data_IF_472168285421
#
_entry.id   IF_472168285421
#
_cell.length_a   1.000
_cell.length_b   1.000
_cell.length_c   1.000
_cell.angle_alpha   90.00
_cell.angle_beta   90.00
_cell.angle_gamma   90.00
#
_symmetry.space_group_name_H-M   'P 1'
#
loop_
_entity.id
_entity.type
_entity.pdbx_description
1 polymer ?
#
# COMPACT_ATOMS: atom_id res chain seq x y z
N UNK A 1 31.30 39.07 -7.92
CA UNK A 1 30.28 38.62 -7.46
C UNK A 1 29.01 38.05 -8.16
N UNK A 2 29.29 36.99 -8.76
CA UNK A 2 28.05 36.25 -9.78
C UNK A 2 26.94 35.67 -8.75
N UNK A 3 25.74 36.80 -8.78
CA UNK A 3 24.60 35.87 -7.97
C UNK A 3 23.89 35.67 -9.27
N UNK A 4 24.14 33.98 -9.32
CA UNK A 4 23.33 33.82 -10.29
C UNK A 4 22.00 32.73 -9.67
N UNK A 5 20.76 34.36 -10.09
CA UNK A 5 19.43 33.93 -9.50
C UNK A 5 18.84 32.42 -9.95
N UNK A 6 18.98 31.89 -9.15
CA UNK A 6 17.88 30.25 -9.37
C UNK A 6 16.55 30.63 -9.67
N UNK A 7 16.21 30.19 -10.25
CA UNK A 7 14.76 30.20 -10.73
C UNK A 7 14.28 29.73 -9.74
N UNK A 8 13.34 29.10 -9.12
CA UNK A 8 12.20 28.39 -8.39
C UNK A 8 12.39 27.13 -8.75
N UNK A 9 12.16 26.68 -9.73
CA UNK A 9 12.53 25.27 -10.45
C UNK A 9 14.27 24.37 -9.77
N UNK A 10 14.88 25.61 -9.76
CA UNK A 10 16.60 24.65 -9.43
C UNK A 10 16.62 24.47 -7.94
N UNK A 11 15.64 25.22 -7.24
CA UNK A 11 15.07 24.62 -5.55
C UNK A 11 14.24 25.24 -5.09
N UNK A 12 13.45 23.96 -5.49
CA UNK A 12 11.77 24.05 -5.22
C UNK A 12 11.68 23.01 -3.53
N UNK A 13 12.21 22.97 -2.86
CA UNK A 13 12.80 22.61 -1.48
C UNK A 13 12.63 23.59 -0.79
N UNK A 14 13.21 24.77 -1.25
CA UNK A 14 13.93 26.70 -0.38
C UNK A 14 12.53 26.85 -0.12
N UNK A 15 12.17 27.77 1.03
CA UNK A 15 11.31 28.58 1.20
C UNK A 15 12.04 29.62 1.96
N UNK A 16 12.11 30.58 1.09
CA UNK A 16 13.05 31.96 1.62
C UNK A 16 12.05 32.59 2.79
N UNK A 17 11.19 32.06 3.33
CA UNK A 17 10.20 33.31 3.90
C UNK A 17 10.29 32.72 5.74
N UNK A 18 10.58 31.42 5.57
CA UNK A 18 10.94 30.18 6.70
C UNK A 18 11.99 30.65 7.37
N UNK A 19 12.07 30.74 8.86
CA UNK A 19 12.73 30.17 9.98
C UNK A 19 13.42 29.05 9.69
N UNK A 20 13.18 27.91 9.57
CA UNK A 20 13.69 26.55 9.56
C UNK A 20 14.50 26.04 9.03
N UNK A 21 15.87 26.40 8.71
CA UNK A 21 16.69 25.16 7.98
C UNK A 21 16.43 24.09 7.92
N UNK A 22 16.08 23.39 9.08
CA UNK A 22 16.07 22.12 9.42
C UNK A 22 14.76 21.69 8.46
N UNK A 23 13.71 22.18 8.26
CA UNK A 23 12.20 22.05 7.33
C UNK A 23 12.82 22.09 5.92
N UNK A 24 13.54 22.93 5.41
CA UNK A 24 14.38 22.82 4.62
C UNK A 24 15.34 21.67 4.02
N UNK A 25 15.85 21.03 4.88
CA UNK A 25 17.18 19.87 4.86
C UNK A 25 16.03 18.80 4.95
N UNK A 26 14.88 18.62 5.65
CA UNK A 26 14.40 17.43 5.49
C UNK A 26 13.43 17.06 3.89
N UNK A 27 12.88 18.97 3.57
CA UNK A 27 12.28 18.77 2.83
C UNK A 27 13.08 18.02 0.95
N UNK A 28 14.49 19.12 1.62
CA UNK A 28 15.63 18.43 0.39
C UNK A 28 15.79 16.87 0.64
N UNK A 29 16.06 16.37 1.56
CA UNK A 29 16.08 14.82 1.72
C UNK A 29 14.62 13.86 1.04
N UNK A 30 13.89 14.05 1.60
CA UNK A 30 12.50 13.80 0.16
C UNK A 30 12.11 14.41 -1.01
N UNK A 31 12.82 14.75 -1.67
CA UNK A 31 12.84 15.68 -2.78
C UNK A 31 14.07 14.62 -3.38
N UNK A 32 15.26 14.24 -3.18
CA UNK A 32 15.73 13.02 -3.59
C UNK A 32 15.23 11.86 -4.46
N UNK A 33 13.48 11.44 -3.73
CA UNK A 33 12.97 11.13 -4.84
C UNK A 33 12.17 11.89 -5.47
N UNK A 34 12.25 13.00 -5.81
CA UNK A 34 11.07 13.41 -6.95
C UNK A 34 11.92 13.51 -8.32
N UNK A 35 11.13 13.18 -8.95
CA UNK A 35 11.37 13.96 -10.72
C UNK A 35 10.96 14.70 -10.93
N UNK A 36 11.04 16.29 -11.71
CA UNK A 36 9.72 17.15 -12.05
C UNK A 36 10.41 17.29 -13.56
N UNK A 37 8.91 17.00 -14.45
CA UNK A 37 8.80 17.23 -15.69
C UNK A 37 8.21 18.73 -15.84
N UNK A 38 8.94 19.86 -17.10
CA UNK A 38 8.92 20.96 -17.46
C UNK A 38 8.55 20.80 -18.50
N UNK A 39 8.52 22.13 -19.40
CA UNK A 39 8.81 22.67 -20.65
C UNK A 39 10.23 22.81 -20.89
N UNK A 40 10.62 22.45 -21.89
CA UNK A 40 12.60 22.32 -22.45
C UNK A 40 12.40 24.00 -22.43
N UNK A 41 13.38 24.24 -21.36
CA UNK A 41 14.01 25.63 -21.79
C UNK A 41 15.14 25.79 -23.08
N UNK A 42 15.35 26.06 -23.93
CA UNK A 42 16.19 26.58 -24.84
C UNK A 42 17.99 27.14 -23.88
N UNK A 43 18.38 26.03 -24.23
CA UNK A 43 20.43 26.32 -23.90
C UNK A 43 20.89 27.40 -24.73
N UNK A 44 19.69 27.96 -26.30
CA UNK A 44 20.57 28.87 -26.80
C UNK A 44 20.74 30.25 -26.38
N UNK A 45 22.26 30.65 -26.29
CA UNK A 45 22.56 32.56 -25.65
C UNK A 45 21.60 33.27 -26.33
N UNK A 46 20.35 33.18 -27.08
CA UNK A 46 19.46 34.13 -27.67
C UNK A 46 18.24 34.14 -26.82
N UNK A 47 17.77 32.98 -26.17
CA UNK A 47 17.03 32.83 -25.27
C UNK A 47 17.41 33.46 -24.42
N UNK A 48 18.25 33.18 -23.47
CA UNK A 48 18.94 33.91 -22.45
C UNK A 48 19.15 35.49 -22.41
N UNK A 49 19.61 36.28 -23.38
CA UNK A 49 19.49 37.39 -23.46
C UNK A 49 17.46 37.93 -23.75
N UNK A 50 16.74 36.99 -24.56
CA UNK A 50 15.60 37.36 -24.58
C UNK A 50 14.59 37.20 -23.52
N UNK A 51 15.09 36.14 -21.84
CA UNK A 51 15.17 35.91 -20.80
C UNK A 51 14.96 37.43 -19.78
N UNK A 52 16.45 38.02 -20.10
CA UNK A 52 16.81 39.37 -19.55
C UNK A 52 15.96 40.50 -20.19
N UNK A 53 16.11 40.61 -21.64
CA UNK A 53 15.08 41.49 -21.75
C UNK A 53 13.77 41.38 -21.47
N UNK A 54 13.00 40.46 -21.31
CA UNK A 54 11.46 40.67 -21.01
C UNK A 54 11.39 40.61 -19.62
N UNK A 55 13.10 40.67 -18.63
CA UNK A 55 12.65 40.70 -16.91
C UNK A 55 13.20 42.35 -17.14
N UNK A 56 13.79 43.07 -17.53
CA UNK A 56 14.05 44.51 -17.59
C UNK A 56 12.82 45.25 -18.08
N UNK A 57 12.54 44.57 -19.36
CA UNK A 57 11.17 45.29 -19.69
C UNK A 57 9.83 45.02 -18.28
N UNK A 58 9.79 44.37 -17.84
CA UNK A 58 8.94 43.56 -16.61
C UNK A 58 9.12 44.98 -15.65
N UNK A 59 10.15 45.09 -15.86
CA UNK A 59 10.31 46.20 -13.98
C UNK A 59 10.16 47.46 -14.93
N UNK A 60 10.83 47.78 -16.05
CA UNK A 60 10.97 49.35 -16.32
C UNK A 60 9.63 49.70 -16.94
N UNK A 61 9.33 48.91 -17.68
CA UNK A 61 7.54 49.56 -17.73
C UNK A 61 5.92 49.41 -17.24
N UNK A 62 6.63 47.98 -16.30
CA UNK A 62 4.83 47.47 -15.54
C UNK A 62 5.85 47.23 -14.24
N UNK A 63 6.72 48.09 -13.64
CA UNK A 63 6.73 47.88 -12.27
C UNK A 63 6.31 46.79 -11.39
N UNK A 64 6.64 45.78 -12.23
CA UNK A 64 6.41 44.42 -11.68
C UNK A 64 6.86 43.89 -10.15
N UNK A 65 8.35 44.12 -9.83
CA UNK A 65 8.38 44.09 -8.32
C UNK A 65 7.44 44.90 -7.43
N UNK A 66 7.31 45.93 -7.88
CA UNK A 66 6.63 46.87 -6.94
C UNK A 66 5.23 46.21 -6.96
N UNK A 67 4.69 46.38 -7.57
CA UNK A 67 3.21 46.02 -7.54
C UNK A 67 3.04 44.51 -7.31
N UNK A 68 3.98 43.62 -7.07
CA UNK A 68 3.44 41.73 -6.85
C UNK A 68 4.14 41.81 -5.60
N UNK A 69 5.50 42.22 -5.11
CA UNK A 69 6.00 42.41 -4.23
C UNK A 69 7.63 41.26 -4.13
N UNK A 70 7.23 40.63 -5.65
CA UNK A 70 8.17 39.95 -6.17
C UNK A 70 9.03 40.15 -7.21
N UNK A 71 10.41 39.75 -7.25
CA UNK A 71 11.20 39.85 -8.69
C UNK A 71 10.00 38.45 -9.63
N UNK A 72 10.98 39.47 -11.19
CA UNK A 72 9.98 38.58 -12.01
C UNK A 72 10.88 37.28 -12.72
N UNK A 73 9.92 36.34 -12.67
CA UNK A 73 10.41 34.85 -12.94
C UNK A 73 9.66 34.98 -14.23
N UNK A 74 10.66 34.66 -15.24
CA UNK A 74 10.17 34.18 -16.82
C UNK A 74 9.23 32.82 -16.81
N UNK A 75 7.65 33.27 -17.77
CA UNK A 75 7.37 31.69 -17.81
C UNK A 75 7.43 31.33 -19.40
N UNK A 76 7.08 30.21 -19.51
CA UNK A 76 7.42 29.75 -20.84
C UNK A 76 5.85 29.98 -21.95
N UNK A 77 4.77 30.84 -20.75
CA UNK A 77 4.06 31.07 -21.92
C UNK A 77 4.38 32.77 -22.93
N UNK A 78 5.63 33.01 -22.21
CA UNK A 78 5.97 34.31 -23.19
C UNK A 78 6.84 34.27 -24.49
N UNK A 79 7.58 33.62 -24.31
CA UNK A 79 8.13 32.41 -25.07
C UNK A 79 7.51 31.76 -26.32
N UNK A 80 6.59 31.07 -25.88
CA UNK A 80 4.91 30.65 -26.80
C UNK A 80 4.80 32.17 -27.66
N UNK A 81 4.09 32.45 -26.66
CA UNK A 81 3.28 34.10 -27.73
C UNK A 81 4.29 34.81 -28.22
N UNK A 82 5.59 34.65 -28.00
CA UNK A 82 6.40 35.50 -28.78
C UNK A 82 6.61 34.71 -30.39
N UNK A 83 6.93 33.08 -30.17
CA UNK A 83 7.02 32.49 -31.24
C UNK A 83 5.88 32.15 -32.28
N UNK A 84 4.40 32.53 -31.80
CA UNK A 84 3.13 32.65 -31.76
C UNK A 84 2.96 33.93 -33.26
N UNK A 85 3.32 35.00 -32.89
CA UNK A 85 3.90 35.88 -33.60
C UNK A 85 4.35 36.02 -34.48
N UNK A 86 5.76 35.29 -33.96
CA UNK A 86 6.68 35.01 -35.45
C UNK A 86 5.93 34.14 -36.39
N UNK A 87 5.48 33.01 -36.07
CA UNK A 87 5.07 32.18 -37.11
C UNK A 87 3.70 32.85 -37.79
N UNK A 88 2.97 33.62 -37.18
CA UNK A 88 1.91 34.54 -37.60
C UNK A 88 2.53 35.47 -38.69
N UNK A 89 3.44 36.44 -38.58
CA UNK A 89 4.33 37.05 -39.29
C UNK A 89 4.75 36.66 -40.50
N UNK A 90 5.55 35.41 -40.58
CA UNK A 90 5.74 34.15 -41.52
C UNK A 90 4.67 33.70 -42.29
N UNK A 91 3.97 33.45 -42.13
CA UNK A 91 2.30 32.93 -42.64
C UNK A 91 1.52 33.91 -43.47
N UNK A 92 1.55 35.26 -42.97
CA UNK A 92 1.52 36.19 -43.50
C UNK A 92 1.83 36.88 -44.69
N UNK A 93 3.21 36.71 -44.42
CA UNK A 93 4.06 37.31 -45.41
C UNK A 93 4.10 36.44 -46.56
N UNK A 94 4.06 34.77 -46.33
CA UNK A 94 3.82 34.01 -47.63
C UNK A 94 2.23 34.24 -48.50
N UNK A 95 1.32 34.48 -47.37
CA UNK A 95 0.00 34.65 -47.78
C UNK A 95 0.19 36.21 -48.47
N UNK A 96 0.71 36.91 -48.41
CA UNK A 96 0.40 38.12 -48.84
C UNK A 96 1.51 38.08 -50.40
N UNK A 97 2.74 37.39 -50.42
CA UNK A 97 3.28 37.37 -51.23
C UNK A 97 2.58 36.18 -52.57
N UNK A 98 1.97 35.26 -52.25
CA UNK A 98 0.94 34.74 -53.01
C UNK A 98 -0.29 35.40 -53.67
N UNK A 99 -0.07 36.60 -53.50
CA UNK A 99 -1.33 37.33 -53.64
C UNK A 99 -2.92 37.46 -53.38
N UNK A 100 -2.80 36.65 -52.07
CA UNK A 100 -4.15 36.15 -51.54
C UNK A 100 -4.88 37.33 -49.89
N UNK A 101 -5.64 37.28 -50.01
CA UNK A 101 -6.05 38.73 -48.77
C UNK A 101 -5.70 38.10 -47.31
N UNK A 102 -4.93 39.10 -47.38
CA UNK A 102 -4.08 38.77 -45.67
C UNK A 102 -5.92 39.27 -44.71
N UNK A 103 -6.87 39.53 -44.97
CA UNK A 103 -7.69 39.14 -43.80
C UNK A 103 -8.56 37.86 -43.57
N UNK A 104 -8.26 36.85 -44.91
CA UNK A 104 -8.68 35.66 -44.95
C UNK A 104 -7.67 35.04 -44.14
N UNK A 105 -8.52 34.54 -42.73
CA UNK A 105 -7.36 33.82 -41.62
C UNK A 105 -7.70 32.21 -41.70
N UNK A 106 -8.38 31.61 -42.74
CA UNK A 106 -8.28 30.32 -43.07
C UNK A 106 -6.99 29.89 -43.64
N UNK A 107 -6.25 30.98 -45.07
CA UNK A 107 -5.76 31.05 -46.00
C UNK A 107 -4.33 31.14 -44.98
N UNK A 108 -4.14 32.07 -44.20
CA UNK A 108 -3.02 32.45 -43.03
C UNK A 108 -2.81 31.07 -41.96
N UNK A 109 -3.90 30.52 -41.88
CA UNK A 109 -3.56 29.13 -40.33
C UNK A 109 -3.40 27.93 -41.17
N UNK A 110 -3.78 28.10 -42.56
CA UNK A 110 -3.13 27.10 -43.82
C UNK A 110 -1.94 26.96 -43.72
N UNK A 111 -1.47 28.20 -43.88
CA UNK A 111 0.09 28.43 -44.13
C UNK A 111 0.78 28.38 -42.66
N UNK A 112 0.06 27.88 -41.29
CA UNK A 112 0.67 27.76 -40.07
C UNK A 112 0.85 26.54 -39.28
N UNK A 113 0.27 25.38 -40.40
CA UNK A 113 0.26 24.25 -39.82
C UNK A 113 1.39 23.02 -40.89
N UNK A 114 1.51 22.00 -39.73
CA UNK A 114 2.42 21.01 -40.74
C UNK A 114 3.80 21.65 -40.85
N UNK A 115 4.44 22.39 -40.23
CA UNK A 115 5.30 23.22 -40.42
C UNK A 115 6.67 23.45 -39.39
N UNK A 116 7.79 23.69 -39.61
CA UNK A 116 8.86 23.53 -39.14
C UNK A 116 9.47 24.98 -39.41
N UNK A 117 10.02 25.81 -37.78
CA UNK A 117 10.40 27.50 -38.10
C UNK A 117 11.58 27.40 -37.09
N UNK A 118 12.58 28.59 -37.07
CA UNK A 118 13.05 29.26 -35.68
C UNK A 118 12.39 29.87 -35.11
N UNK A 119 12.38 29.83 -33.92
CA UNK A 119 11.46 30.71 -32.82
C UNK A 119 12.94 31.09 -31.92
N UNK A 120 12.39 31.52 -30.99
CA UNK A 120 13.34 32.50 -29.51
C UNK A 120 13.95 31.10 -28.63
N UNK A 121 12.54 29.75 -28.93
CA UNK A 121 12.96 28.70 -28.14
C UNK A 121 13.51 27.69 -28.89
N UNK A 122 14.24 28.08 -30.30
CA UNK A 122 14.91 26.93 -30.64
C UNK A 122 13.75 26.73 -31.72
N UNK A 123 13.96 25.20 -32.39
CA UNK A 123 13.04 24.87 -33.44
C UNK A 123 11.96 24.45 -32.96
N UNK A 124 11.01 25.90 -33.57
CA UNK A 124 9.42 25.42 -33.00
C UNK A 124 8.41 24.29 -34.36
N UNK A 125 8.45 23.13 -34.02
CA UNK A 125 7.30 22.07 -35.18
C UNK A 125 6.45 22.64 -34.83
N UNK A 126 4.88 22.73 -36.04
CA UNK A 126 2.93 22.49 -35.72
C UNK A 126 3.06 21.63 -36.81
N UNK A 127 2.29 20.53 -35.72
CA UNK A 127 1.62 19.45 -36.57
C UNK A 127 0.41 19.91 -37.89
N UNK A 128 -0.19 18.71 -38.49
CA UNK A 128 -0.99 19.33 -39.21
C UNK A 128 -2.32 19.61 -38.79
N UNK A 129 -2.68 19.48 -37.39
CA UNK A 129 -3.69 19.95 -36.84
C UNK A 129 -3.59 21.41 -36.41
N UNK A 130 -2.53 21.89 -36.09
CA UNK A 130 -2.13 23.05 -35.40
C UNK A 130 -1.71 22.80 -34.02
N UNK A 131 -1.47 21.82 -33.77
CA UNK A 131 -0.33 22.22 -32.30
C UNK A 131 0.68 21.99 -32.22
N UNK A 132 1.29 22.59 -31.41
CA UNK A 132 3.15 22.33 -31.10
C UNK A 132 3.49 21.52 -30.82
N UNK A 133 4.21 20.80 -31.53
CA UNK A 133 5.30 19.28 -31.04
C UNK A 133 5.96 20.20 -29.85
N UNK A 134 5.91 19.56 -28.16
CA UNK A 134 6.04 20.17 -27.77
C UNK A 134 7.17 19.47 -26.84
N UNK A 135 8.72 19.97 -26.39
CA UNK A 135 9.54 19.49 -25.66
C UNK A 135 9.66 19.56 -24.38
N UNK A 136 9.84 18.46 -23.98
CA UNK A 136 10.06 18.72 -22.43
C UNK A 136 11.25 17.87 -21.87
N UNK A 137 11.57 18.93 -20.25
CA UNK A 137 12.65 18.42 -19.69
C UNK A 137 12.09 17.40 -18.63
N UNK A 138 12.85 16.57 -18.19
CA UNK A 138 13.26 15.68 -17.01
C UNK A 138 14.21 15.90 -16.03
N UNK A 139 14.06 16.90 -14.76
CA UNK A 139 14.50 17.57 -13.73
C UNK A 139 14.77 16.33 -12.70
N UNK A 140 15.90 16.28 -12.26
CA UNK A 140 16.57 15.79 -11.15
C UNK A 140 17.07 16.77 -9.82
N UNK A 141 17.20 16.33 -8.46
CA UNK A 141 17.61 17.20 -7.51
C UNK A 141 19.20 18.19 -8.09
N UNK A 142 19.70 16.96 -8.48
CA UNK A 142 21.24 16.91 -8.32
C UNK A 142 22.27 16.03 -9.77
N UNK A 143 22.14 16.11 -11.01
CA UNK A 143 22.10 17.31 -11.95
C UNK A 143 20.61 16.99 -12.31
N UNK A 144 20.70 18.56 -12.36
CA UNK A 144 19.57 19.65 -12.90
C UNK A 144 18.59 19.05 -13.97
N UNK A 145 18.91 18.57 -15.29
CA UNK A 145 17.96 17.97 -16.15
C UNK A 145 19.17 16.53 -16.83
N UNK A 146 18.03 15.58 -16.37
CA UNK A 146 18.69 14.52 -16.67
C UNK A 146 18.02 13.58 -17.99
N UNK A 147 17.06 13.89 -18.46
CA UNK A 147 17.24 13.58 -20.07
C UNK A 147 15.94 14.64 -20.25
N UNK A 148 15.28 14.42 -21.84
CA UNK A 148 14.58 15.38 -22.30
C UNK A 148 13.41 14.04 -23.26
N UNK A 149 12.34 14.64 -23.76
CA UNK A 149 11.78 14.15 -24.53
C UNK A 149 11.77 15.47 -25.47
N UNK A 150 11.61 15.07 -26.79
CA UNK A 150 11.66 15.98 -28.16
C UNK A 150 10.60 15.07 -29.06
N UNK A 151 9.28 16.07 -29.17
CA UNK A 151 7.99 15.96 -29.17
C UNK A 151 8.15 16.08 -31.03
N UNK A 152 9.08 16.41 -31.50
CA UNK A 152 8.95 16.24 -33.10
C UNK A 152 9.82 14.98 -33.50
N UNK A 153 10.74 14.60 -32.84
CA UNK A 153 10.91 13.05 -33.04
C UNK A 153 10.70 12.07 -32.28
N UNK A 154 9.51 12.34 -31.01
CA UNK A 154 8.87 11.52 -30.79
C UNK A 154 10.07 10.39 -29.53
N UNK A 155 10.86 11.28 -29.13
CA UNK A 155 12.17 10.62 -28.63
C UNK A 155 12.52 11.17 -27.36
N UNK A 156 12.98 10.50 -26.32
CA UNK A 156 13.43 10.69 -25.11
C UNK A 156 14.95 9.90 -25.17
N UNK A 157 15.47 11.32 -25.12
CA UNK A 157 16.93 11.61 -25.24
C UNK A 157 17.22 11.65 -23.55
N UNK A 158 18.33 10.50 -23.40
CA UNK A 158 19.03 10.71 -22.24
C UNK A 158 20.42 11.95 -21.85
N UNK A 159 20.41 12.42 -20.96
CA UNK A 159 21.41 13.71 -20.47
C UNK A 159 22.64 12.96 -19.69
N UNK A 160 22.15 12.90 -19.20
CA UNK A 160 23.10 11.81 -17.28
C UNK A 160 21.94 10.78 -17.17
N UNK A 161 22.47 10.31 -15.79
CA UNK A 161 22.78 9.08 -15.27
C UNK A 161 21.27 9.96 -14.10
N UNK A 162 20.06 9.16 -13.91
CA UNK A 162 19.09 9.34 -12.90
C UNK A 162 19.63 9.11 -11.18
N UNK A 163 19.54 9.94 -10.58
CA UNK A 163 19.40 9.14 -9.32
C UNK A 163 18.67 8.53 -8.77
N UNK A 164 18.31 7.40 -8.08
CA UNK A 164 17.60 6.51 -7.15
C UNK A 164 18.37 6.21 -6.18
N UNK A 165 17.89 6.42 -5.19
CA UNK A 165 17.90 6.41 -3.58
C UNK A 165 18.62 4.86 -3.89
N UNK A 166 17.78 4.23 -4.01
CA UNK A 166 18.26 2.55 -4.00
C UNK A 166 19.74 1.95 -4.61
N UNK A 167 20.15 3.12 -5.65
CA UNK A 167 21.08 3.02 -6.72
C UNK A 167 20.15 2.33 -8.48
N UNK A 168 19.04 2.15 -7.97
CA UNK A 168 18.36 1.40 -9.07
C UNK A 168 17.01 2.28 -8.95
N UNK A 169 16.18 1.85 -10.29
CA UNK A 169 14.17 2.52 -9.91
C UNK A 169 13.54 1.60 -9.33
N UNK A 170 13.01 2.07 -8.53
CA UNK A 170 12.05 1.31 -7.74
C UNK A 170 10.86 0.78 -8.96
N UNK A 171 10.16 -0.05 -8.04
CA UNK A 171 9.10 -1.57 -9.34
C UNK A 171 8.02 -0.16 -8.93
N UNK A 172 7.42 -0.47 -10.28
CA UNK A 172 6.21 0.14 -9.70
C UNK A 172 5.11 -0.09 -9.42
N UNK A 173 5.12 -1.45 -9.22
CA UNK A 173 4.64 -1.94 -8.18
C UNK A 173 4.78 -2.78 -6.81
N UNK A 174 4.26 -2.70 -5.37
CA UNK A 174 4.78 -3.77 -4.47
C UNK A 174 4.95 -4.87 -4.64
N UNK A 175 5.80 -5.66 -3.68
CA UNK A 175 5.90 -7.02 -4.04
C UNK A 175 4.74 -7.97 -4.24
N UNK A 176 4.08 -7.29 -2.84
CA UNK A 176 2.08 -7.82 -2.45
C UNK A 176 1.38 -7.52 -3.16
N UNK A 177 1.39 -6.67 -4.06
CA UNK A 177 0.69 -5.83 -4.92
C UNK A 177 -0.10 -4.87 -4.19
N UNK A 178 -0.76 -3.80 -4.52
CA UNK A 178 -1.08 -2.72 -3.30
C UNK A 178 -2.28 -3.31 -2.48
N UNK A 179 -2.79 -4.30 -2.81
CA UNK A 179 -3.93 -4.93 -1.90
C UNK A 179 -3.59 -6.20 -1.35
N UNK A 180 -2.79 -6.40 -0.89
CA UNK A 180 -1.69 -7.90 -0.70
C UNK A 180 -2.46 -9.01 -1.38
N UNK A 181 -2.97 -9.04 -2.40
CA UNK A 181 -3.43 -10.25 -2.90
C UNK A 181 -2.03 -11.09 -3.67
N UNK A 182 -1.28 -10.74 -3.99
CA UNK A 182 -0.04 -11.47 -4.47
C UNK A 182 0.69 -11.66 -3.52
N UNK A 183 0.82 -11.94 -2.47
CA UNK A 183 1.10 -12.25 -1.19
C UNK A 183 0.73 -13.57 -1.19
N UNK A 184 1.68 -14.50 -0.09
CA UNK A 184 0.99 -16.07 -0.04
C UNK A 184 0.11 -16.19 1.22
N UNK A 185 -1.22 -16.34 0.63
CA UNK A 185 -2.34 -16.49 1.33
C UNK A 185 -1.67 -17.34 3.14
N UNK A 186 -1.69 -16.68 4.02
CA UNK A 186 -1.28 -17.95 4.96
C UNK A 186 -2.68 -19.15 5.14
N UNK A 187 -2.23 -20.23 5.59
CA UNK A 187 -3.26 -21.70 5.21
C UNK A 187 -4.02 -20.96 6.34
N UNK A 188 -5.55 -21.35 5.55
CA UNK A 188 -7.02 -21.79 5.99
C UNK A 188 -6.72 -22.23 7.31
N UNK A 189 -8.03 -21.35 8.40
CA UNK A 189 -8.06 -21.92 9.59
C UNK A 189 -8.01 -23.71 9.46
N UNK A 190 -8.99 -24.37 8.49
CA UNK A 190 -9.22 -25.94 8.75
C UNK A 190 -7.67 -26.34 8.99
N UNK A 191 -6.51 -26.14 8.39
CA UNK A 191 -5.12 -26.87 8.43
C UNK A 191 -4.75 -26.70 9.70
N UNK A 192 -5.26 -25.39 10.65
CA UNK A 192 -4.65 -25.33 11.71
C UNK A 192 -5.21 -26.48 12.70
N UNK A 193 -6.73 -26.29 12.72
CA UNK A 193 -7.01 -27.33 13.42
C UNK A 193 -7.26 -28.69 12.77
N UNK A 194 -7.15 -29.13 11.96
CA UNK A 194 -6.45 -30.57 11.20
C UNK A 194 -5.01 -30.82 11.91
N UNK A 195 -4.24 -30.06 11.96
CA UNK A 195 -2.88 -30.04 12.68
C UNK A 195 -3.03 -30.29 14.29
N UNK A 196 -3.94 -29.40 14.66
CA UNK A 196 -4.30 -29.55 16.29
C UNK A 196 -4.68 -30.62 16.60
N UNK A 197 -6.08 -31.65 15.88
CA UNK A 197 -6.59 -32.33 15.81
C UNK A 197 -5.85 -33.92 15.72
N UNK A 198 -5.03 -33.69 14.85
CA UNK A 198 -3.50 -34.98 14.81
C UNK A 198 -2.97 -35.39 15.97
N UNK A 199 -1.97 -33.37 16.20
CA UNK A 199 -1.39 -33.82 17.44
C UNK A 199 -2.18 -34.66 18.76
N UNK A 200 -3.51 -33.72 18.88
CA UNK A 200 -4.28 -34.20 19.99
C UNK A 200 -4.61 -35.72 20.09
N UNK A 201 -5.51 -36.22 18.76
CA UNK A 201 -5.12 -37.86 19.02
C UNK A 201 -3.89 -38.53 18.96
N UNK A 202 -2.64 -37.97 18.70
CA UNK A 202 -0.90 -38.65 18.92
C UNK A 202 -0.90 -38.83 20.25
N UNK A 203 -1.25 -37.81 20.73
CA UNK A 203 -1.20 -37.42 22.13
C UNK A 203 -1.83 -38.63 22.81
N UNK A 204 -3.08 -38.89 22.73
CA UNK A 204 -4.36 -39.70 23.14
C UNK A 204 -3.65 -41.29 23.12
N UNK A 205 -3.49 -41.48 21.94
CA UNK A 205 -2.84 -42.75 21.33
C UNK A 205 -1.58 -43.29 22.35
N UNK A 206 -0.71 -42.24 22.75
CA UNK A 206 0.55 -42.56 23.47
C UNK A 206 0.23 -42.62 24.74
N UNK A 207 -0.77 -42.01 25.57
CA UNK A 207 -1.53 -41.62 26.88
C UNK A 207 -2.02 -43.12 26.97
N UNK A 208 -2.80 -43.70 25.84
CA UNK A 208 -3.31 -45.15 26.10
C UNK A 208 -2.24 -46.05 26.53
N UNK A 209 -1.56 -46.22 25.01
CA UNK A 209 -0.55 -47.15 25.10
C UNK A 209 0.66 -46.92 26.56
N UNK A 210 0.59 -46.01 27.09
CA UNK A 210 1.69 -45.93 28.16
C UNK A 210 0.85 -46.39 29.60
N UNK A 211 -0.52 -46.24 29.25
CA UNK A 211 -1.75 -46.44 30.61
C UNK A 211 -1.99 -47.99 30.54
N UNK A 212 -2.07 -48.92 29.54
CA UNK A 212 -2.17 -49.68 28.95
C UNK A 212 -1.14 -50.64 29.01
N UNK A 213 -0.14 -50.24 29.15
CA UNK A 213 1.19 -50.96 29.40
C UNK A 213 1.51 -51.06 30.82
N UNK A 214 1.30 -50.11 31.66
CA UNK A 214 1.39 -49.76 33.09
C UNK A 214 0.28 -51.01 33.52
N UNK A 215 -0.82 -50.71 33.12
CA UNK A 215 -1.69 -52.00 33.81
C UNK A 215 -1.70 -53.12 33.53
N UNK A 216 -1.16 -53.42 32.21
CA UNK A 216 -0.72 -55.02 32.10
C UNK A 216 0.78 -55.66 32.81
N UNK A 217 1.20 -54.67 32.89
CA UNK A 217 2.58 -54.47 33.90
C UNK A 217 1.71 -54.83 36.00
N UNK A 218 0.65 -54.29 35.99
CA UNK A 218 0.10 -54.42 37.22
C UNK A 218 -0.24 -55.81 37.54
N UNK A 219 -1.38 -56.13 36.19
CA UNK A 219 -2.07 -57.65 36.10
C UNK A 219 -1.05 -58.51 35.92
N UNK A 220 0.55 -58.33 35.55
CA UNK A 220 1.54 -59.45 36.05
C UNK A 220 1.83 -59.72 37.25
N UNK A 221 2.13 -58.60 37.84
CA UNK A 221 2.57 -58.60 39.05
C UNK A 221 1.25 -59.35 40.30
N UNK A 222 0.02 -58.86 39.84
CA UNK A 222 -0.55 -59.60 40.66
C UNK A 222 -0.91 -60.54 40.62
N UNK A 223 -1.00 -61.24 39.41
CA UNK A 223 -0.98 -62.92 38.74
C UNK A 223 0.47 -63.62 40.05
N UNK A 224 0.41 -63.27 40.95
CA UNK A 224 1.57 -63.68 42.29
C UNK A 224 1.34 -65.20 42.24
N UNK A 225 0.53 -66.01 41.43
CA UNK A 225 0.42 -67.56 41.41
C UNK A 225 1.65 -68.37 41.97
N UNK A 226 2.46 -67.76 42.23
CA UNK A 226 3.77 -68.53 42.44
C UNK A 226 4.49 -68.29 44.17
N UNK A 227 3.61 -67.51 44.41
CA UNK A 227 3.70 -67.09 46.20
C UNK A 227 3.02 -67.91 47.02
N UNK A 228 3.62 -69.31 47.07
CA UNK A 228 3.46 -70.09 48.35
C UNK A 228 3.02 -69.52 49.31
N UNK A 229 2.09 -69.53 49.89
CA UNK A 229 1.66 -69.09 51.17
C UNK A 229 1.91 -70.07 52.76
N UNK A 230 2.56 -68.99 53.63
CA UNK A 230 3.67 -69.78 54.70
C UNK A 230 2.52 -71.12 55.30
N UNK A 231 1.17 -71.10 55.53
CA UNK A 231 0.47 -71.50 56.13
C UNK A 231 0.09 -72.86 55.27
N UNK A 232 0.49 -72.68 53.95
CA UNK A 232 0.76 -74.30 53.17
C UNK A 232 1.80 -75.08 53.08
N UNK A 233 3.11 -74.83 54.28
CA UNK A 233 4.27 -75.65 53.88
C UNK A 233 4.43 -76.17 55.66
N UNK A 234 2.86 -75.99 56.43
CA UNK A 234 2.89 -76.90 57.63
C UNK A 234 2.52 -78.26 57.00
N UNK A 235 3.69 -79.25 57.29
CA UNK A 235 2.88 -80.50 57.43
C UNK A 235 2.12 -81.25 57.96
N UNK A 236 2.10 -82.41 57.49
CA UNK A 236 0.61 -82.68 58.31
C UNK A 236 -0.14 -82.79 59.59
N UNK A 237 1.02 -82.74 60.61
CA UNK A 237 1.73 -82.60 61.79
C UNK A 237 0.59 -81.53 62.58
N UNK A 238 0.29 -80.71 62.15
CA UNK A 238 -0.18 -79.09 62.48
C UNK A 238 -1.25 -79.11 62.52
N UNK A 239 -2.53 -79.93 61.37
CA UNK A 239 -3.52 -79.94 61.27
C UNK A 239 -4.22 -81.23 62.94
N UNK A 240 -3.48 -81.91 62.82
CA UNK A 240 -4.27 -82.93 63.94
C UNK A 240 -3.89 -82.47 65.06
N UNK A 241 -2.71 -81.17 65.77
CA UNK A 241 -2.99 -80.63 66.91
C UNK A 241 -4.14 -79.62 67.26
N UNK A 242 -4.59 -78.81 66.03
CA UNK A 242 -5.72 -77.95 65.57
C UNK A 242 -6.85 -79.00 65.72
N UNK A 243 -6.89 -79.84 65.52
CA UNK A 243 -8.67 -80.68 65.31
C UNK A 243 -9.06 -81.16 66.72
N UNK A 244 -7.82 -81.35 67.32
CA UNK A 244 -7.71 -81.91 69.18
C UNK A 244 -8.28 -80.62 69.85
N UNK A 245 -7.65 -79.56 69.33
CA UNK A 245 -8.07 -78.56 70.31
C UNK A 245 -9.29 -78.12 69.68
N UNK A 246 -9.96 -77.60 68.45
CA UNK A 246 -11.31 -77.42 68.31
C UNK A 246 -12.05 -78.35 69.22
N UNK A 247 -12.08 -79.68 69.07
CA UNK A 247 -13.29 -80.59 69.93
C UNK A 247 -13.24 -80.06 71.42
N UNK A 248 -12.49 -79.79 71.64
CA UNK A 248 -12.09 -79.43 73.49
C UNK A 248 -12.76 -77.99 73.92
N UNK A 249 -13.29 -76.69 72.91
CA UNK A 249 -13.91 -75.57 73.46
C UNK A 249 -14.96 -75.25 72.86
N UNK A 250 -15.94 -76.30 73.12
CA UNK A 250 -17.24 -76.49 73.22
C UNK A 250 -17.95 -76.44 73.64
N UNK A 251 -17.48 -75.93 75.33
CA UNK A 251 -17.84 -76.09 76.70
C UNK A 251 -17.82 -75.37 77.55
N UNK A 252 -18.21 -73.62 78.05
CA UNK A 252 -18.06 -72.84 78.88
C UNK A 252 -18.47 -71.79 78.09
N UNK A 253 -19.27 -71.12 78.77
CA UNK A 253 -20.14 -69.81 78.97
C UNK A 253 -19.94 -68.34 78.62
N UNK A 254 -20.69 -67.33 78.24
CA UNK A 254 -21.19 -66.17 78.67
C UNK A 254 -19.77 -64.75 78.19
N UNK A 255 -20.94 -64.42 77.41
CA UNK A 255 -20.86 -62.46 77.47
C UNK A 255 -19.88 -61.62 77.87
N UNK A 256 -19.70 -60.36 77.25
CA UNK A 256 -19.28 -59.74 75.88
C UNK A 256 -18.43 -58.75 75.58
N UNK A 257 -18.77 -58.24 74.81
CA UNK A 257 -18.26 -56.44 74.57
C UNK A 257 -17.09 -56.26 73.03
N UNK A 258 -17.04 -55.33 72.54
CA UNK A 258 -16.04 -54.36 71.59
C UNK A 258 -15.06 -54.99 70.52
N UNK A 259 -15.34 -54.99 69.74
CA UNK A 259 -14.82 -54.54 68.18
C UNK A 259 -14.15 -53.40 67.81
N UNK A 260 -12.95 -52.93 67.16
CA UNK A 260 -12.49 -51.69 66.63
C UNK A 260 -12.24 -52.05 65.16
N UNK A 261 -13.03 -51.89 64.20
CA UNK A 261 -12.54 -50.85 63.08
C UNK A 261 -12.17 -51.37 61.37
N UNK A 262 -13.04 -51.41 60.61
CA UNK A 262 -12.81 -50.75 59.47
C UNK A 262 -12.94 -51.90 58.38
N UNK A 263 -13.45 -51.42 57.58
CA UNK A 263 -13.72 -50.49 56.38
C UNK A 263 -14.91 -50.58 55.17
N UNK A 264 -15.70 -49.86 55.68
CA UNK A 264 -16.63 -49.65 54.04
C UNK A 264 -16.13 -48.22 53.17
N UNK A 265 -16.97 -48.40 52.06
CA UNK A 265 -17.00 -47.09 51.28
C UNK A 265 -17.69 -47.35 49.97
N UNK A 266 -19.18 -47.36 49.80
CA UNK A 266 -19.81 -47.41 48.99
C UNK A 266 -21.07 -46.75 48.98
N UNK A 267 -20.85 -45.51 47.73
CA UNK A 267 -22.12 -44.48 47.22
C UNK A 267 -22.72 -43.50 47.86
N UNK A 268 -23.06 -42.66 47.53
CA UNK A 268 -24.19 -41.37 47.45
C UNK A 268 -23.76 -40.35 46.66
N UNK A 269 -24.87 -40.56 45.86
CA UNK A 269 -24.71 -39.21 44.54
C UNK A 269 -25.74 -38.27 44.93
N UNK A 270 -25.81 -37.19 44.72
CA UNK A 270 -27.06 -35.90 44.15
C UNK A 270 -26.72 -34.36 45.12
N UNK A 271 -26.55 -33.36 43.66
CA UNK A 271 -27.05 -32.33 43.90
C UNK A 271 -26.48 -31.09 44.11
N UNK A 272 -26.62 -30.12 43.23
CA UNK A 272 -27.16 -28.40 43.85
C UNK A 272 -27.88 -28.01 44.60
N UNK A 273 -27.47 -27.03 45.37
CA UNK A 273 -27.67 -25.67 44.84
C UNK A 273 -27.08 -24.46 45.55
N UNK A 274 -27.20 -23.07 45.29
CA UNK A 274 -26.66 -22.44 45.56
C UNK A 274 -26.71 -21.68 46.83
N UNK A 275 -25.80 -20.62 47.33
CA UNK A 275 -26.17 -19.02 47.32
C UNK A 275 -25.82 -18.34 49.03
N UNK A 276 -24.59 -16.98 48.99
CA UNK A 276 -24.93 -15.61 49.53
C UNK A 276 -23.50 -15.56 50.40
N UNK A 277 -23.23 -13.93 50.32
CA UNK A 277 -22.82 -13.48 50.79
C UNK A 277 -21.37 -13.00 51.80
N UNK A 278 -20.41 -12.44 51.42
CA UNK A 278 -19.52 -11.42 51.64
C UNK A 278 -19.37 -10.57 53.44
N UNK A 279 -18.58 -9.76 53.65
CA UNK A 279 -17.23 -9.50 53.08
C UNK A 279 -16.62 -9.67 54.56
N UNK A 280 -15.60 -8.64 55.28
CA UNK A 280 -14.31 -7.73 54.19
C UNK A 280 -12.76 -7.85 54.50
N UNK A 281 -11.74 -7.63 53.56
CA UNK A 281 -10.94 -6.50 53.61
C UNK A 281 -9.70 -6.61 53.13
N UNK A 282 -9.22 -5.43 51.96
CA UNK A 282 -8.58 -5.46 51.24
C UNK A 282 -7.14 -4.67 51.79
N UNK A 283 -6.41 -4.03 50.80
CA UNK A 283 -6.30 -3.68 49.77
C UNK A 283 -4.52 -3.65 49.39
N UNK A 284 -4.50 -4.13 47.78
CA UNK A 284 -3.23 -2.92 47.21
C UNK A 284 -3.56 -3.48 45.64
N UNK A 285 -3.33 -2.11 45.05
CA UNK A 285 -3.77 -1.13 43.73
C UNK A 285 -2.60 -1.82 42.86
N UNK A 286 -3.15 -2.08 41.53
CA UNK A 286 -2.37 -1.55 39.97
C UNK A 286 -3.06 -1.05 38.93
N UNK A 287 -2.96 0.28 38.50
CA UNK A 287 -4.22 0.43 37.30
C UNK A 287 -3.81 -0.16 36.33
N UNK A 288 -4.48 -0.30 35.44
CA UNK A 288 -4.45 -0.53 33.82
C UNK A 288 -5.09 1.23 33.18
N UNK A 289 -4.34 0.87 32.22
CA UNK A 289 -5.47 2.38 31.21
C UNK A 289 -5.42 1.97 29.54
N UNK A 290 -6.14 2.31 29.14
CA UNK A 290 -7.30 1.84 28.35
C UNK A 290 -6.99 1.30 27.00
N UNK A 291 -7.47 0.14 26.48
CA UNK A 291 -7.24 0.12 24.63
C UNK A 291 -8.21 1.14 23.67
N UNK A 292 -7.76 1.93 23.00
CA UNK A 292 -8.56 2.38 21.42
C UNK A 292 -9.09 1.30 20.90
N UNK A 293 -10.73 1.74 20.26
CA UNK A 293 -11.46 1.10 19.59
C UNK A 293 -10.90 0.78 18.28
N UNK A 294 -11.20 0.31 17.23
CA UNK A 294 -11.04 0.56 15.92
C UNK A 294 -12.39 1.51 15.01
N UNK A 295 -11.74 1.92 14.34
CA UNK A 295 -12.66 2.48 13.63
C UNK A 295 -13.99 2.42 12.28
N UNK A 296 -15.01 1.94 11.73
CA UNK A 296 -15.60 1.36 10.97
C UNK A 296 -15.47 1.85 9.93
N UNK A 297 -15.18 0.40 9.10
CA UNK A 297 -15.01 0.38 7.68
C UNK A 297 -16.38 1.03 7.04
N UNK A 298 -15.97 2.04 6.36
CA UNK A 298 -16.75 2.53 5.02
C UNK A 298 -16.52 1.26 3.61
N UNK A 299 -17.08 0.97 2.99
CA UNK A 299 -17.25 0.45 1.95
C UNK A 299 -16.49 1.05 0.84
N UNK A 300 -15.63 0.94 0.63
CA UNK A 300 -14.46 1.87 -0.56
C UNK A 300 -15.42 0.74 -1.88
N UNK A 301 -16.53 1.17 -2.38
CA UNK A 301 -16.66 0.71 -4.26
C UNK A 301 -15.53 0.94 -4.58
N UNK A 302 -15.48 -0.22 -5.21
CA UNK A 302 -14.30 -0.25 -6.17
C UNK A 302 -14.69 0.16 -7.26
N UNK A 303 -13.92 1.31 -8.18
CA UNK A 303 -14.39 1.83 -9.48
C UNK A 303 -14.10 0.51 -10.32
N UNK A 304 -15.30 0.26 -11.01
CA UNK A 304 -15.48 -0.85 -11.75
C UNK A 304 -15.71 0.19 -13.11
N UNK A 305 -15.52 0.00 -14.33
CA UNK A 305 -15.44 0.69 -15.80
C UNK A 305 -16.67 -0.50 -16.21
N UNK A 306 -18.36 0.40 -16.07
CA UNK A 306 -19.38 -0.27 -17.03
C UNK A 306 -19.02 0.18 -17.94
N UNK A 307 -19.78 -0.54 -19.24
CA UNK A 307 -19.55 -0.17 -20.66
C UNK A 307 -20.94 -0.05 -20.52
N UNK A 308 -21.83 1.21 -20.33
CA UNK A 308 -23.44 1.15 -20.57
C UNK A 308 -23.79 1.63 -21.80
N UNK A 309 -24.59 0.94 -22.72
CA UNK A 309 -25.28 1.91 -23.55
C UNK A 309 -26.74 2.20 -23.36
N UNK A 310 -27.12 3.52 -24.00
CA UNK A 310 -28.21 3.90 -23.71
C UNK A 310 -28.62 4.56 -25.05
N UNK A 311 -30.15 4.39 -25.94
CA UNK A 311 -30.00 3.96 -27.16
C UNK A 311 -30.68 5.78 -27.03
N UNK A 312 -30.22 6.05 -28.52
CA UNK A 312 -30.51 7.14 -29.27
C UNK A 312 -32.25 7.26 -29.64
N UNK A 313 -33.06 8.15 -29.18
CA UNK A 313 -34.45 7.75 -29.90
C UNK A 313 -34.16 9.15 -31.15
N UNK A 314 -34.41 8.29 -32.41
CA UNK A 314 -34.63 8.74 -34.16
C UNK A 314 -35.05 10.44 -34.11
N UNK A 315 -34.37 11.42 -34.77
CA UNK A 315 -34.62 12.51 -35.53
C UNK A 315 -33.61 12.80 -36.65
N UNK A 316 -34.27 12.64 -38.02
CA UNK A 316 -33.32 12.82 -39.21
C UNK A 316 -32.03 13.46 -39.53
N UNK A 317 -31.28 12.77 -40.42
CA UNK A 317 -31.10 12.87 -41.79
C UNK A 317 -29.44 14.58 -41.30
N UNK A 318 -28.26 13.04 -41.57
CA UNK A 318 -27.39 13.51 -43.09
C UNK A 318 -26.09 12.83 -42.94
N UNK A 319 -25.96 11.52 -43.82
CA UNK A 319 -24.70 11.15 -43.54
C UNK A 319 -23.16 11.78 -44.20
N UNK A 320 -22.30 11.72 -43.15
CA UNK A 320 -21.29 11.76 -43.19
C UNK A 320 -20.56 11.12 -41.86
N UNK A 321 -19.35 10.09 -42.81
CA UNK A 321 -18.67 8.98 -41.62
C UNK A 321 -17.42 9.43 -40.24
N UNK A 322 -18.42 9.29 -39.40
CA UNK A 322 -17.65 9.63 -38.48
C UNK A 322 -17.35 8.55 -37.44
N UNK A 323 -15.71 8.95 -37.40
CA UNK A 323 -15.37 7.76 -36.61
C UNK A 323 -15.55 8.06 -34.95
N UNK A 324 -15.66 7.35 -34.16
CA UNK A 324 -16.58 7.52 -32.63
C UNK A 324 -15.10 8.05 -31.82
N UNK A 325 -15.36 8.45 -31.38
CA UNK A 325 -14.56 9.32 -30.05
C UNK A 325 -15.03 8.77 -28.58
N UNK A 326 -14.29 8.09 -27.39
CA UNK A 326 -15.00 7.80 -26.70
C UNK A 326 -14.19 8.61 -25.65
N UNK A 327 -15.48 9.10 -25.50
CA UNK A 327 -15.08 9.84 -23.99
C UNK A 327 -15.15 9.11 -22.78
N UNK A 328 -14.29 8.09 -21.75
CA UNK A 328 -14.23 7.93 -20.74
C UNK A 328 -14.45 9.15 -19.70
N UNK A 329 -15.29 9.39 -18.91
CA UNK A 329 -15.98 9.84 -17.97
C UNK A 329 -15.46 9.62 -16.62
N UNK A 330 -14.67 9.95 -15.58
CA UNK A 330 -14.56 9.21 -14.21
C UNK A 330 -15.46 9.83 -13.57
N UNK A 331 -16.46 8.93 -12.81
CA UNK A 331 -17.90 9.52 -11.75
C UNK A 331 -17.33 9.40 -10.39
N UNK A 332 -17.51 9.78 -9.61
CA UNK A 332 -17.43 10.04 -8.68
C UNK A 332 -15.91 10.38 -7.48
N UNK A 333 -15.22 11.44 -8.14
CA UNK A 333 -14.10 11.82 -8.00
C UNK A 333 -13.95 13.57 -7.35
N UNK A 334 -14.33 13.69 -6.22
CA UNK A 334 -14.48 14.74 -5.62
C UNK A 334 -13.46 15.81 -6.35
N UNK A 335 -13.74 17.30 -6.63
CA UNK A 335 -13.02 18.08 -7.71
C UNK A 335 -11.72 18.33 -7.59
N UNK A 336 -10.66 17.17 -7.99
CA UNK A 336 -9.25 17.59 -8.20
C UNK A 336 -9.18 17.28 -9.56
N UNK A 337 -8.56 17.66 -11.00
CA UNK A 337 -8.76 17.27 -12.10
C UNK A 337 -7.54 15.81 -12.65
N UNK A 338 -8.37 14.90 -12.71
CA UNK A 338 -8.12 13.84 -13.48
C UNK A 338 -8.11 13.79 -14.94
N UNK A 339 -7.15 13.07 -15.80
CA UNK A 339 -7.37 13.01 -17.29
C UNK A 339 -6.93 11.64 -17.43
N UNK A 340 -7.63 10.70 -18.26
CA UNK A 340 -7.05 9.59 -18.51
C UNK A 340 -6.18 9.82 -19.87
N UNK A 341 -5.19 9.09 -20.30
CA UNK A 341 -4.35 9.19 -21.32
C UNK A 341 -4.41 7.92 -22.15
N UNK A 342 -4.73 8.09 -23.42
CA UNK A 342 -5.90 6.97 -24.42
C UNK A 342 -5.20 6.14 -24.69
N UNK A 343 -4.09 5.61 -24.56
CA UNK A 343 -3.46 3.98 -24.81
C UNK A 343 -3.28 3.34 -23.50
N UNK A 344 -3.23 3.73 -22.11
CA UNK A 344 -2.74 2.88 -20.97
C UNK A 344 -3.88 3.04 -19.75
N UNK A 345 -4.58 2.24 -19.35
CA UNK A 345 -5.40 2.74 -18.45
C UNK A 345 -4.82 3.24 -17.48
N UNK A 346 -4.22 4.33 -17.34
CA UNK A 346 -3.61 4.95 -16.33
C UNK A 346 -4.24 6.13 -15.91
N UNK A 347 -4.77 6.97 -14.93
CA UNK A 347 -5.13 8.31 -14.16
C UNK A 347 -4.02 8.91 -13.56
N UNK A 348 -3.43 9.91 -13.87
CA UNK A 348 -2.48 10.94 -13.09
C UNK A 348 -3.51 11.71 -12.43
N UNK A 349 -3.06 12.28 -11.42
CA UNK A 349 -4.11 12.92 -10.84
C UNK A 349 -2.81 14.62 -10.33
N UNK A 350 -3.32 15.46 -10.43
CA UNK A 350 -2.40 16.82 -10.15
C UNK A 350 -3.06 17.54 -8.84
#
# INVERSE_FOLDING_TARGET
MFSYFRSHAEKPWVRANETNHEENEKAKEAYRALKTISLRRSDLEEYKNFETRVKIRAEEKYDYSRITGKEYEMNNFISAFYDAVLLYAIALNETIAAGMDPRNGHNITSKMWGRTFDGITGNVSIDANGDRYSDYSLLDLDPAEVAYYSGASNELKKVTDFHWIGGKPPRDSPICGYDNSKCPKGYPLHVYLLAASAGLILLLTLLFVFFWRRYKLEQELAAMSWKIRWEELDGEESQKKEKKKAKKKRSGAYFPESDPLLRSNSRGSVSSDKVSREPPSGPCTHVALPRPHPPSVSHVLRPSCSSSYLPISSFFGFSFASRHVHAKTCRNVRPVGAVCISSTNFCVLY
#
